data_IF_473396013449
#
_entry.id   IF_473396013449
#
_cell.length_a   1.000
_cell.length_b   1.000
_cell.length_c   1.000
_cell.angle_alpha   90.00
_cell.angle_beta   90.00
_cell.angle_gamma   90.00
#
_symmetry.space_group_name_H-M   'P 1'
#
loop_
_entity.id
_entity.type
_entity.pdbx_description
1 polymer ?
#
# COMPACT_ATOMS: atom_id res chain seq x y z
N UNK A 1 21.37 3.73 -18.57
CA UNK A 1 20.02 3.16 -18.93
C UNK A 1 18.83 4.11 -18.16
N UNK A 2 17.71 4.28 -18.66
CA UNK A 2 16.80 4.49 -18.14
C UNK A 2 15.87 4.33 -16.82
N UNK A 3 15.75 5.29 -16.34
CA UNK A 3 14.97 4.57 -15.09
C UNK A 3 13.72 4.19 -15.56
N UNK A 4 13.33 2.92 -14.86
CA UNK A 4 12.14 2.29 -14.91
C UNK A 4 11.01 2.68 -13.93
N UNK A 5 9.86 3.91 -14.26
CA UNK A 5 8.84 4.33 -13.41
C UNK A 5 7.99 4.01 -13.51
N UNK A 6 7.66 2.90 -14.19
CA UNK A 6 6.05 2.72 -14.56
C UNK A 6 5.30 1.63 -13.68
N UNK A 7 5.61 1.29 -12.84
CA UNK A 7 5.14 0.60 -11.28
C UNK A 7 4.79 1.65 -10.46
N UNK A 8 3.37 1.24 -10.40
CA UNK A 8 2.36 2.47 -9.28
C UNK A 8 3.32 2.97 -7.74
N UNK A 9 3.87 1.70 -7.41
CA UNK A 9 4.53 2.67 -6.21
C UNK A 9 5.97 2.44 -6.65
N UNK A 10 6.87 1.43 -6.92
CA UNK A 10 7.82 1.20 -7.16
C UNK A 10 8.39 2.04 -8.75
N UNK A 11 10.10 2.17 -7.82
CA UNK A 11 10.95 2.39 -8.83
C UNK A 11 11.96 1.60 -9.59
N UNK A 12 12.56 1.55 -10.67
CA UNK A 12 13.85 1.10 -10.75
C UNK A 12 15.36 1.84 -11.56
N UNK A 13 16.04 1.76 -11.04
CA UNK A 13 16.96 2.13 -11.43
C UNK A 13 18.15 1.97 -11.68
N UNK A 14 18.34 1.14 -13.01
CA UNK A 14 19.58 0.45 -13.42
C UNK A 14 20.78 0.75 -12.79
N UNK A 15 21.54 2.02 -13.06
CA UNK A 15 22.76 2.42 -13.04
C UNK A 15 23.37 2.11 -11.59
N UNK A 16 22.22 1.78 -10.47
CA UNK A 16 22.68 1.90 -8.93
C UNK A 16 22.69 0.02 -8.65
N UNK A 17 22.18 -0.67 -9.83
CA UNK A 17 22.37 -2.18 -9.59
C UNK A 17 23.76 -2.57 -9.70
N UNK A 18 24.27 -3.01 -8.56
CA UNK A 18 25.24 -4.22 -8.47
C UNK A 18 24.68 -5.26 -8.54
N UNK A 19 24.11 -5.79 -9.26
CA UNK A 19 23.69 -7.34 -9.46
C UNK A 19 23.90 -8.10 -8.44
N UNK A 20 23.80 -8.31 -7.44
CA UNK A 20 23.87 -8.58 -6.47
C UNK A 20 22.63 -10.22 -6.01
N UNK A 21 21.57 -9.75 -7.54
CA UNK A 21 20.33 -10.46 -7.36
C UNK A 21 19.65 -11.33 -5.55
N UNK A 22 20.07 -10.29 -4.85
CA UNK A 22 19.00 -10.59 -3.93
C UNK A 22 16.96 -10.32 -4.15
N UNK A 23 16.99 -8.99 -5.37
CA UNK A 23 15.64 -8.96 -5.43
C UNK A 23 15.28 -9.94 -6.33
N UNK A 24 16.03 -10.84 -7.29
CA UNK A 24 15.15 -12.34 -8.11
C UNK A 24 15.42 -13.44 -7.10
N UNK A 25 15.82 -13.38 -5.45
CA UNK A 25 15.54 -14.35 -4.54
C UNK A 25 14.71 -14.12 -3.83
N UNK A 26 14.89 -12.79 -3.01
CA UNK A 26 13.03 -11.97 -2.65
C UNK A 26 11.84 -12.73 -3.12
N UNK A 27 11.92 -12.27 -4.40
CA UNK A 27 10.52 -12.29 -5.79
C UNK A 27 10.11 -13.68 -5.84
N UNK A 28 11.33 -14.78 -6.35
CA UNK A 28 11.11 -16.45 -6.63
C UNK A 28 10.84 -17.15 -5.45
N UNK A 29 11.95 -17.03 -4.13
CA UNK A 29 11.78 -17.85 -3.11
C UNK A 29 10.48 -17.11 -1.94
N UNK A 30 11.21 -16.09 -1.52
CA UNK A 30 10.37 -15.68 -0.90
C UNK A 30 8.68 -15.10 -1.30
N UNK A 31 8.58 -14.78 -2.23
CA UNK A 31 6.97 -14.51 -2.61
C UNK A 31 6.67 -15.32 -3.38
N UNK A 32 7.08 -16.03 -4.26
CA UNK A 32 6.96 -17.15 -4.81
C UNK A 32 6.35 -16.55 -6.22
N UNK A 33 6.53 -15.39 -6.75
CA UNK A 33 6.53 -14.60 -7.96
C UNK A 33 7.23 -14.84 -8.98
N UNK A 34 8.75 -14.45 -8.89
CA UNK A 34 9.40 -14.66 -9.77
C UNK A 34 9.19 -14.12 -11.12
N UNK A 35 9.02 -13.07 -10.63
CA UNK A 35 8.54 -12.12 -12.37
C UNK A 35 10.37 -11.52 -12.60
N UNK A 36 10.87 -10.97 -11.93
CA UNK A 36 12.53 -10.57 -11.78
C UNK A 36 13.59 -11.64 -11.85
N UNK A 37 14.30 -11.07 -13.28
CA UNK A 37 15.35 -12.35 -14.11
C UNK A 37 16.15 -11.16 -13.98
N UNK A 38 17.24 -12.81 -14.43
CA UNK A 38 18.73 -12.00 -14.87
C UNK A 38 18.97 -11.75 -16.21
N UNK A 39 18.74 -11.19 -17.45
CA UNK A 39 18.68 -11.08 -18.94
C UNK A 39 20.37 -10.90 -19.15
N UNK A 40 20.74 -11.84 -20.37
CA UNK A 40 22.20 -11.70 -20.60
C UNK A 40 22.93 -12.53 -19.53
N UNK A 41 24.60 -12.45 -20.10
CA UNK A 41 25.61 -12.63 -19.28
C UNK A 41 26.68 -11.79 -19.40
N UNK A 42 27.74 -12.14 -18.48
CA UNK A 42 29.01 -11.66 -18.23
C UNK A 42 28.44 -10.38 -17.97
N UNK A 43 29.49 -9.43 -18.49
CA UNK A 43 28.91 -8.10 -18.44
C UNK A 43 27.75 -6.97 -18.66
N UNK A 44 27.28 -7.98 -19.47
CA UNK A 44 26.07 -7.47 -20.14
C UNK A 44 24.77 -8.04 -18.86
N UNK A 45 25.24 -8.91 -18.97
CA UNK A 45 24.05 -9.20 -17.27
C UNK A 45 23.24 -8.35 -16.68
N UNK A 46 22.01 -8.10 -16.71
CA UNK A 46 20.92 -7.07 -16.37
C UNK A 46 19.98 -7.71 -15.40
N UNK A 47 19.09 -7.13 -14.08
CA UNK A 47 18.35 -7.04 -13.52
C UNK A 47 17.14 -6.89 -14.90
N UNK A 48 16.13 -7.53 -15.26
CA UNK A 48 15.15 -7.14 -15.93
C UNK A 48 13.50 -7.73 -15.08
N UNK A 49 13.12 -7.03 -15.58
CA UNK A 49 11.20 -7.66 -15.71
C UNK A 49 10.29 -8.12 -16.44
N UNK A 50 11.38 -8.63 -18.08
CA UNK A 50 10.80 -8.42 -18.90
C UNK A 50 9.83 -7.46 -20.09
N UNK A 51 10.25 -6.45 -19.91
CA UNK A 51 9.72 -5.14 -20.24
C UNK A 51 9.25 -3.87 -19.35
N UNK A 52 8.25 -3.01 -19.23
CA UNK A 52 8.15 -1.94 -18.16
C UNK A 52 7.08 -2.84 -16.90
N UNK A 53 7.79 -2.53 -16.02
CA UNK A 53 7.51 -3.27 -14.49
C UNK A 53 5.98 -2.76 -14.54
N UNK A 54 5.96 -1.67 -14.78
CA UNK A 54 4.29 -1.59 -14.33
C UNK A 54 3.27 -2.96 -15.41
N UNK A 55 4.06 -3.23 -16.18
CA UNK A 55 2.87 -3.42 -17.89
C UNK A 55 3.03 -5.14 -17.52
N UNK A 56 3.72 -5.76 -16.08
CA UNK A 56 3.95 -6.79 -15.93
C UNK A 56 2.77 -7.93 -15.50
N UNK A 57 2.08 -8.37 -15.50
CA UNK A 57 0.95 -9.47 -15.17
C UNK A 57 0.82 -10.08 -14.41
N UNK A 58 2.33 -10.68 -14.02
CA UNK A 58 2.89 -11.19 -12.64
C UNK A 58 3.05 -10.70 -11.74
N UNK A 59 3.32 -9.77 -11.46
CA UNK A 59 4.14 -8.60 -10.40
C UNK A 59 2.79 -8.00 -9.76
N UNK A 60 2.72 -8.73 -8.40
CA UNK A 60 1.99 -8.42 -7.37
C UNK A 60 2.20 -6.79 -6.47
N UNK A 61 3.45 -6.25 -6.91
CA UNK A 61 4.01 -5.03 -6.45
C UNK A 61 4.04 -5.41 -5.05
N UNK A 62 4.16 -6.11 -4.54
CA UNK A 62 4.63 -6.46 -2.87
C UNK A 62 6.02 -5.51 -1.97
N UNK A 63 7.22 -5.11 -2.93
CA UNK A 63 7.63 -4.25 -2.64
C UNK A 63 9.10 -5.11 -2.11
N UNK A 64 8.78 -6.71 -1.93
CA UNK A 64 9.91 -7.46 -0.90
C UNK A 64 11.54 -7.03 -1.72
N UNK A 65 11.32 -7.08 -3.12
CA UNK A 65 12.48 -6.56 -4.07
C UNK A 65 12.97 -4.96 -3.80
N UNK A 66 12.23 -4.28 -3.41
CA UNK A 66 12.78 -3.10 -2.84
C UNK A 66 13.20 -2.85 -1.43
N UNK A 67 12.48 -3.78 -0.48
CA UNK A 67 13.41 -4.05 0.53
C UNK A 67 14.67 -4.63 0.72
N UNK A 68 15.05 -5.93 0.11
CA UNK A 68 16.31 -6.32 0.03
C UNK A 68 17.13 -5.91 -0.89
N UNK A 69 16.96 -4.23 -1.76
CA UNK A 69 18.07 -3.74 -2.62
C UNK A 69 19.24 -2.94 -1.64
N UNK A 70 20.18 -3.19 -1.27
CA UNK A 70 21.02 -2.65 -1.07
C UNK A 70 21.51 -1.28 -1.69
N UNK A 71 21.50 -1.18 -2.71
CA UNK A 71 22.27 0.19 -3.17
C UNK A 71 20.60 1.01 -3.99
N UNK A 72 19.38 0.83 -3.48
CA UNK A 72 17.95 1.61 -3.86
C UNK A 72 18.16 1.52 -5.32
N UNK A 73 18.65 0.58 -5.75
CA UNK A 73 18.18 0.41 -7.27
C UNK A 73 16.94 0.52 -7.73
N UNK A 74 16.29 -0.66 -6.35
CA UNK A 74 14.91 -0.79 -6.41
C UNK A 74 14.28 -0.48 -5.21
N UNK A 75 13.46 0.52 -5.23
CA UNK A 75 12.93 1.35 -4.30
C UNK A 75 11.53 1.72 -4.41
N UNK A 76 10.73 1.95 -3.45
CA UNK A 76 9.78 2.99 -3.27
C UNK A 76 9.56 4.20 -4.08
N UNK A 77 8.90 4.75 -4.73
CA UNK A 77 8.75 6.35 -5.23
C UNK A 77 8.66 7.19 -4.38
N UNK A 78 9.96 8.11 -4.32
CA UNK A 78 9.75 8.99 -3.47
C UNK A 78 8.91 10.24 -4.02
N UNK A 79 7.40 10.61 -3.15
CA UNK A 79 7.42 11.93 -3.57
C UNK A 79 7.19 12.92 -2.79
N UNK A 80 8.38 12.64 -1.34
CA UNK A 80 7.96 14.02 -0.71
C UNK A 80 8.01 15.10 -1.33
N UNK A 81 8.87 15.39 -2.34
CA UNK A 81 8.61 17.06 -2.88
C UNK A 81 7.25 17.15 -3.07
N UNK A 82 7.10 16.45 -3.51
CA UNK A 82 5.59 16.73 -3.80
C UNK A 82 4.14 16.92 -3.07
N UNK A 83 4.88 16.41 -1.93
CA UNK A 83 3.79 16.75 -0.65
C UNK A 83 4.11 18.27 -0.40
N UNK A 84 5.71 18.47 -0.13
CA UNK A 84 6.01 19.53 0.52
C UNK A 84 5.40 20.65 -0.43
N UNK A 85 5.39 20.66 -1.89
CA UNK A 85 4.82 21.51 -2.87
C UNK A 85 2.96 21.93 -2.17
N UNK A 86 2.83 20.84 -1.85
CA UNK A 86 1.42 20.63 -2.12
C UNK A 86 1.16 21.63 -0.43
N UNK A 87 1.55 21.51 0.61
CA UNK A 87 1.85 21.84 1.96
C UNK A 87 1.80 23.79 2.25
N UNK A 88 2.72 23.99 0.93
CA UNK A 88 2.89 25.64 0.49
C UNK A 88 1.97 25.61 -0.16
N UNK A 89 1.44 25.49 -1.51
CA UNK A 89 0.20 25.42 -1.92
C UNK A 89 -1.41 26.35 -1.19
N UNK A 90 -1.41 27.61 -1.16
CA UNK A 90 -2.55 28.20 -0.41
C UNK A 90 -3.97 27.78 -1.05
N UNK A 91 -3.81 27.28 -2.29
CA UNK A 91 -5.17 26.47 -2.93
C UNK A 91 -5.61 25.33 -2.39
N UNK A 92 -5.17 24.51 -1.84
CA UNK A 92 -4.94 23.45 -1.30
C UNK A 92 -5.23 23.09 0.09
N UNK A 93 -6.02 22.08 0.61
CA UNK A 93 -6.16 21.95 1.93
C UNK A 93 -5.69 21.17 1.61
N UNK A 94 -4.50 20.52 2.90
CA UNK A 94 -3.62 19.56 2.88
C UNK A 94 -4.54 18.32 4.05
N UNK A 95 -4.63 17.15 3.97
CA UNK A 95 -5.16 16.07 4.65
C UNK A 95 -4.45 14.94 4.67
N UNK A 96 -3.78 14.68 5.86
CA UNK A 96 -2.61 13.73 5.56
C UNK A 96 -3.58 12.67 6.64
N UNK A 97 -2.80 11.36 6.20
CA UNK A 97 -3.39 10.41 7.28
C UNK A 97 -2.04 9.05 7.48
N UNK A 98 -1.64 8.98 8.74
CA UNK A 98 -0.85 7.77 9.15
C UNK A 98 -0.66 6.64 9.47
N UNK A 99 -0.19 5.48 9.09
CA UNK A 99 -0.69 3.94 9.42
C UNK A 99 -0.30 3.92 11.33
N UNK A 100 -0.67 2.70 11.69
CA UNK A 100 -0.74 2.07 12.86
C UNK A 100 0.44 2.10 13.36
N UNK A 101 1.29 0.90 12.06
CA UNK A 101 2.64 1.15 12.65
C UNK A 101 3.56 2.18 12.51
N UNK A 102 3.22 3.49 11.79
CA UNK A 102 4.29 4.57 11.66
C UNK A 102 4.63 5.10 12.58
N UNK A 103 3.39 4.90 13.54
CA UNK A 103 3.79 5.77 15.05
C UNK A 103 4.46 5.00 15.90
N UNK A 104 4.82 3.87 15.58
CA UNK A 104 5.82 3.02 16.46
C UNK A 104 7.22 2.74 15.35
N UNK A 105 7.06 2.56 14.79
CA UNK A 105 8.25 2.43 13.93
C UNK A 105 9.41 3.70 13.71
N UNK A 106 8.38 4.80 12.76
CA UNK A 106 8.96 5.98 12.92
C UNK A 106 10.38 6.57 13.67
N UNK A 107 10.39 6.01 15.03
CA UNK A 107 10.79 6.84 16.52
C UNK A 107 12.10 6.34 16.20
N UNK A 108 12.39 4.84 15.77
CA UNK A 108 13.92 3.90 15.73
C UNK A 108 15.02 5.22 14.81
N UNK A 109 13.93 5.52 14.00
CA UNK A 109 15.01 6.25 12.50
C UNK A 109 15.86 7.45 13.68
N UNK A 110 15.22 8.14 14.59
CA UNK A 110 15.70 8.91 15.30
C UNK A 110 16.06 9.10 16.79
N UNK A 111 16.08 7.97 16.96
CA UNK A 111 16.89 7.27 18.31
C UNK A 111 16.02 6.66 19.42
N UNK A 112 14.44 6.59 19.08
CA UNK A 112 13.30 6.55 20.22
C UNK A 112 13.23 4.55 20.53
N UNK A 113 13.01 4.79 21.45
CA UNK A 113 12.85 3.46 22.06
C UNK A 113 12.41 2.62 21.02
N UNK A 114 12.73 1.16 20.28
CA UNK A 114 11.56 0.56 20.05
C UNK A 114 10.40 0.35 20.09
N UNK A 115 9.49 0.30 19.81
CA UNK A 115 7.79 0.44 20.06
C UNK A 115 7.05 1.59 20.45
N UNK A 116 8.00 2.50 20.64
CA UNK A 116 7.73 4.07 21.23
C UNK A 116 6.22 4.83 20.49
N UNK A 117 5.41 4.69 21.04
CA UNK A 117 4.25 5.49 20.50
C UNK A 117 4.57 7.23 20.39
N UNK A 118 4.72 7.54 19.15
CA UNK A 118 5.28 8.95 19.02
C UNK A 118 4.06 10.23 18.07
N UNK A 119 2.81 9.17 18.28
CA UNK A 119 1.76 9.91 17.36
C UNK A 119 1.57 10.85 17.25
N UNK A 120 1.41 12.10 18.87
CA UNK A 120 1.67 13.32 19.22
C UNK A 120 2.49 14.38 18.81
N UNK A 121 3.81 13.34 18.49
CA UNK A 121 5.02 13.97 17.75
C UNK A 121 4.96 13.99 16.15
N UNK A 122 4.33 12.70 15.77
CA UNK A 122 3.93 12.94 14.21
C UNK A 122 3.03 13.89 14.01
N UNK A 123 1.84 13.92 14.54
CA UNK A 123 1.28 14.83 14.30
C UNK A 123 1.88 16.54 14.32
N UNK A 124 2.51 16.79 15.40
CA UNK A 124 3.26 18.20 15.63
C UNK A 124 3.94 18.36 14.34
N UNK A 125 4.67 17.55 14.04
CA UNK A 125 5.78 17.58 13.00
C UNK A 125 5.24 17.85 11.89
N UNK A 126 4.19 17.00 11.37
CA UNK A 126 3.00 17.29 9.98
C UNK A 126 2.42 18.47 9.99
N UNK A 127 1.63 19.24 10.99
CA UNK A 127 1.20 20.40 10.94
C UNK A 127 2.78 21.56 10.81
N UNK A 128 3.73 21.37 11.52
CA UNK A 128 4.69 22.20 11.21
C UNK A 128 5.42 22.43 9.96
N UNK A 129 5.01 21.00 9.07
CA UNK A 129 5.75 21.33 8.00
C UNK A 129 4.84 21.82 6.52
N UNK A 130 3.24 22.34 7.43
CA UNK A 130 2.18 22.68 6.57
C UNK A 130 0.62 22.08 6.79
N UNK A 131 0.75 20.84 7.40
CA UNK A 131 -0.22 19.90 7.02
C UNK A 131 -1.69 20.34 7.51
N UNK A 132 -2.77 20.74 6.69
CA UNK A 132 -3.76 21.87 7.21
C UNK A 132 -4.84 20.43 8.15
N UNK A 133 -4.81 19.15 7.82
CA UNK A 133 -5.26 18.36 8.79
C UNK A 133 -4.21 17.04 8.85
N UNK A 134 -4.56 16.35 9.93
CA UNK A 134 -3.76 15.29 10.44
C UNK A 134 -4.32 14.14 11.52
N UNK A 135 -4.82 13.23 10.23
CA UNK A 135 -5.52 11.76 11.03
C UNK A 135 -4.99 10.74 11.08
N UNK A 136 -5.19 10.18 12.02
CA UNK A 136 -4.88 8.69 11.95
C UNK A 136 -5.71 7.46 11.06
N UNK A 137 -5.27 6.78 10.42
CA UNK A 137 -6.05 6.02 9.63
C UNK A 137 -6.61 4.77 10.55
N UNK A 138 -7.18 4.39 11.77
CA UNK A 138 -7.42 3.94 12.87
C UNK A 138 -8.80 4.33 12.41
N UNK A 139 -9.52 5.82 12.52
CA UNK A 139 -10.94 6.56 12.06
C UNK A 139 -11.57 5.77 10.58
N UNK A 140 -10.81 5.64 9.71
CA UNK A 140 -11.53 4.89 8.64
C UNK A 140 -11.51 3.66 8.87
N UNK A 141 -10.17 2.77 9.40
CA UNK A 141 -10.03 1.24 9.96
C UNK A 141 -11.56 0.88 10.23
N UNK A 142 -11.91 1.84 11.74
CA UNK A 142 -13.20 1.58 12.33
C UNK A 142 -14.39 1.51 11.31
N UNK A 143 -14.54 2.15 10.39
CA UNK A 143 -15.67 1.93 9.27
C UNK A 143 -15.66 0.76 8.79
N UNK A 144 -14.44 0.36 8.22
CA UNK A 144 -13.63 -0.72 7.37
C UNK A 144 -13.99 -2.14 8.62
N UNK A 145 -14.10 -1.85 9.46
CA UNK A 145 -14.04 -3.17 10.66
C UNK A 145 -16.06 -3.27 10.74
N UNK A 146 -16.49 -2.13 10.69
CA UNK A 146 -17.81 -1.80 10.67
C UNK A 146 -18.83 -2.82 9.05
N UNK A 147 -18.37 -2.50 8.31
CA UNK A 147 -18.67 -2.80 6.98
C UNK A 147 -17.83 -4.41 6.42
N UNK A 148 -17.06 -4.33 6.69
CA UNK A 148 -16.44 -6.26 6.88
C UNK A 148 -17.32 -7.23 7.74
N UNK A 149 -17.42 -6.47 8.77
CA UNK A 149 -18.29 -6.95 10.01
C UNK A 149 -19.88 -7.38 9.57
N UNK A 150 -19.94 -6.43 8.76
CA UNK A 150 -21.75 -6.24 8.35
C UNK A 150 -21.99 -7.75 7.08
N UNK A 151 -20.77 -6.97 6.25
CA UNK A 151 -20.99 -8.19 4.95
C UNK A 151 -20.68 -9.87 5.60
N UNK A 152 -19.71 -10.12 6.33
CA UNK A 152 -19.49 -11.50 7.24
C UNK A 152 -21.12 -11.74 7.42
N UNK A 153 -21.45 -10.88 8.29
CA UNK A 153 -23.06 -11.55 8.89
C UNK A 153 -23.83 -11.54 7.95
N UNK A 154 -23.95 -10.68 7.07
CA UNK A 154 -24.80 -11.12 5.34
C UNK A 154 -24.76 -12.55 5.06
N UNK A 155 -23.49 -12.18 4.77
CA UNK A 155 -22.73 -14.27 4.11
C UNK A 155 -23.37 -15.07 4.98
N UNK A 156 -23.26 -15.04 6.50
CA UNK A 156 -23.74 -15.99 7.81
C UNK A 156 -25.13 -16.40 7.42
N UNK A 157 -25.80 -15.31 7.49
CA UNK A 157 -27.31 -15.29 7.02
C UNK A 157 -27.50 -16.11 6.17
N UNK A 158 -27.46 -15.48 4.55
CA UNK A 158 -27.19 -16.81 3.07
C UNK A 158 -27.29 -18.10 3.64
N UNK A 159 -26.07 -18.12 4.07
CA UNK A 159 -25.79 -19.77 4.41
C UNK A 159 -26.68 -20.37 5.16
N UNK A 160 -27.10 -19.84 6.43
CA UNK A 160 -27.76 -20.60 7.32
C UNK A 160 -29.35 -20.66 6.47
N UNK A 161 -30.20 -19.84 5.83
CA UNK A 161 -31.49 -19.58 5.22
C UNK A 161 -31.30 -20.82 3.83
N UNK A 162 -29.67 -20.99 3.29
CA UNK A 162 -29.32 -22.16 2.25
C UNK A 162 -29.35 -23.11 2.98
N UNK A 163 -29.57 -23.50 4.17
CA UNK A 163 -28.83 -25.05 4.87
C UNK A 163 -27.50 -25.33 4.30
N UNK A 164 -26.28 -24.39 3.91
CA UNK A 164 -24.82 -24.75 3.66
C UNK A 164 -24.12 -24.73 5.02
N UNK A 165 -24.62 -24.20 5.55
CA UNK A 165 -23.99 -23.72 7.05
C UNK A 165 -23.33 -25.22 8.16
N UNK A 166 -23.44 -26.40 7.15
CA UNK A 166 -23.01 -27.29 7.43
C UNK A 166 -21.70 -27.99 6.98
N UNK A 167 -20.38 -27.69 7.20
CA UNK A 167 -19.42 -28.23 6.93
C UNK A 167 -18.43 -27.35 6.72
N UNK A 168 -18.57 -26.52 5.81
CA UNK A 168 -17.44 -25.19 5.77
C UNK A 168 -17.79 -24.13 5.29
N UNK A 169 -18.56 -23.31 6.10
CA UNK A 169 -18.51 -21.97 6.46
C UNK A 169 -17.79 -21.29 4.86
N UNK A 170 -18.34 -20.55 3.94
CA UNK A 170 -17.62 -20.13 2.92
C UNK A 170 -16.75 -18.73 3.83
N UNK A 171 -15.44 -18.80 3.67
CA UNK A 171 -14.33 -18.24 4.35
C UNK A 171 -14.55 -16.60 3.26
N UNK A 172 -14.62 -15.66 4.24
CA UNK A 172 -14.11 -14.45 4.03
C UNK A 172 -12.95 -14.42 4.15
N UNK A 173 -12.32 -13.35 3.04
CA UNK A 173 -11.03 -12.94 3.36
C UNK A 173 -10.73 -11.29 3.06
N UNK A 174 -10.21 -10.74 4.24
CA UNK A 174 -9.74 -9.01 3.98
C UNK A 174 -9.62 -8.84 2.68
N UNK A 175 -9.47 -7.56 2.44
CA UNK A 175 -9.28 -6.95 0.82
C UNK A 175 -8.88 -5.59 1.73
N UNK A 176 -7.73 -5.16 2.26
CA UNK A 176 -7.63 -4.36 2.79
C UNK A 176 -5.56 -4.24 2.23
N UNK A 177 -4.86 -5.09 1.98
CA UNK A 177 -3.47 -5.06 1.33
C UNK A 177 -3.94 -5.13 -0.41
N UNK A 178 -3.08 -4.58 -0.77
CA UNK A 178 -2.78 -3.87 -2.32
C UNK A 178 -2.32 -5.55 -3.10
N UNK A 179 -1.45 -5.76 -2.50
CA UNK A 179 -0.12 -7.02 -2.57
C UNK A 179 -1.23 -8.12 -2.61
N UNK A 180 -1.74 -7.97 -1.71
CA UNK A 180 -2.95 -9.40 -1.75
C UNK A 180 -3.89 -9.39 -2.68
N UNK A 181 -4.37 -8.74 -2.97
CA UNK A 181 -5.41 -8.16 -3.70
C UNK A 181 -4.81 -8.64 -5.24
N UNK A 182 -3.65 -8.00 -5.56
CA UNK A 182 -3.26 -8.22 -6.77
C UNK A 182 -2.75 -9.98 -7.19
N UNK A 183 -2.24 -10.31 -5.96
CA UNK A 183 -2.02 -12.25 -5.82
C UNK A 183 -3.38 -12.49 -6.37
N UNK A 184 -4.54 -12.62 -5.51
CA UNK A 184 -5.74 -12.93 -6.23
C UNK A 184 -6.32 -12.85 -7.20
N UNK A 185 -6.32 -11.51 -8.22
CA UNK A 185 -6.51 -11.44 -9.12
C UNK A 185 -5.87 -11.86 -10.00
N UNK A 186 -4.69 -11.50 -10.06
CA UNK A 186 -3.75 -12.33 -11.21
C UNK A 186 -3.41 -14.13 -11.08
N UNK A 187 -3.49 -14.67 -9.78
CA UNK A 187 -2.90 -15.98 -9.27
C UNK A 187 -3.90 -16.78 -8.79
N UNK A 188 -4.78 -16.68 -8.41
CA UNK A 188 -6.17 -17.12 -7.72
C UNK A 188 -7.12 -16.36 -8.28
N UNK A 189 -7.37 -16.54 -9.25
CA UNK A 189 -9.32 -15.97 -9.47
C UNK A 189 -10.38 -16.63 -9.00
N UNK A 190 -9.91 -17.97 -8.73
CA UNK A 190 -11.00 -19.09 -8.20
C UNK A 190 -11.53 -18.30 -6.78
N UNK A 191 -10.85 -17.34 -5.86
CA UNK A 191 -10.81 -17.08 -4.66
C UNK A 191 -11.72 -15.47 -4.96
N UNK A 192 -11.47 -15.20 -5.70
CA UNK A 192 -12.18 -13.49 -5.58
C UNK A 192 -13.78 -13.19 -5.25
N UNK A 193 -14.46 -14.46 -5.49
CA UNK A 193 -15.69 -14.78 -4.25
C UNK A 193 -15.77 -14.51 -3.06
N UNK A 194 -14.52 -15.20 -2.68
CA UNK A 194 -14.12 -14.75 -1.00
C UNK A 194 -13.69 -13.82 -0.29
N UNK A 195 -13.01 -13.11 -1.03
CA UNK A 195 -13.03 -11.68 -0.94
C UNK A 195 -13.78 -10.67 -0.46
N UNK A 196 -13.44 -9.82 0.79
CA UNK A 196 -14.59 -8.78 1.34
C UNK A 196 -14.53 -7.91 0.16
N UNK A 197 -15.91 -7.57 -0.36
CA UNK A 197 -16.16 -6.40 -1.01
C UNK A 197 -15.54 -4.64 -0.56
N UNK A 198 -15.11 -4.82 0.70
CA UNK A 198 -14.75 -3.63 1.37
C UNK A 198 -13.81 -2.86 1.13
N UNK A 199 -13.73 -1.64 0.85
CA UNK A 199 -12.45 -1.05 0.63
C UNK A 199 -10.96 -0.93 1.68
N UNK A 200 -10.12 -0.88 1.25
CA UNK A 200 -9.19 -0.32 2.72
C UNK A 200 -9.28 0.86 3.00
N UNK A 201 -8.72 0.60 4.72
CA UNK A 201 -9.19 1.70 5.61
C UNK A 201 -8.53 2.77 4.76
N UNK A 202 -7.47 2.78 4.15
CA UNK A 202 -6.67 4.22 3.42
C UNK A 202 -7.74 4.50 1.86
N UNK A 203 -8.27 3.42 1.35
CA UNK A 203 -9.20 3.72 0.04
C UNK A 203 -10.37 4.89 0.56
N UNK A 204 -11.01 4.28 1.86
CA UNK A 204 -12.50 4.50 3.01
C UNK A 204 -11.75 5.54 3.30
N UNK A 205 -10.64 6.07 3.72
CA UNK A 205 -10.26 7.29 4.28
C UNK A 205 -10.15 8.70 3.08
N UNK A 206 -9.67 8.04 1.82
CA UNK A 206 -9.62 8.86 0.66
C UNK A 206 -11.37 9.96 0.21
N UNK A 207 -12.17 8.10 0.37
CA UNK A 207 -13.47 8.77 0.51
C UNK A 207 -14.05 9.61 1.23
N UNK A 208 -13.58 9.37 1.91
CA UNK A 208 -14.59 10.35 3.25
C UNK A 208 -14.05 11.91 3.80
N UNK A 209 -12.29 11.89 3.13
CA UNK A 209 -11.77 13.09 3.02
C UNK A 209 -12.30 13.65 1.80
N UNK A 210 -12.64 13.06 0.92
CA UNK A 210 -13.25 13.77 -0.48
C UNK A 210 -15.45 14.12 -0.14
N UNK A 211 -15.83 13.28 0.51
CA UNK A 211 -17.13 13.54 0.77
C UNK A 211 -17.82 14.03 2.25
N UNK A 212 -17.06 14.08 3.28
CA UNK A 212 -17.64 13.96 4.46
C UNK A 212 -16.81 15.17 5.16
N UNK A 213 -15.52 15.13 4.95
CA UNK A 213 -14.87 16.46 5.71
C UNK A 213 -14.98 17.52 4.56
N UNK A 214 -15.39 17.75 3.51
CA UNK A 214 -15.59 19.07 3.02
C UNK A 214 -16.93 19.78 4.02
N UNK A 215 -18.04 18.81 3.96
CA UNK A 215 -19.20 19.50 4.68
C UNK A 215 -18.80 19.71 5.94
N UNK A 216 -17.78 18.85 6.77
CA UNK A 216 -17.61 19.00 8.04
C UNK A 216 -16.94 20.69 8.48
N UNK A 217 -15.77 20.67 7.03
CA UNK A 217 -14.90 21.73 7.38
C UNK A 217 -15.28 23.35 6.53
N UNK A 218 -16.63 22.76 6.10
CA UNK A 218 -17.41 23.97 4.92
C UNK A 218 -15.99 24.20 3.57
N UNK A 219 -15.61 23.68 3.70
CA UNK A 219 -14.40 23.98 2.56
C UNK A 219 -14.76 23.32 1.06
N UNK A 220 -14.32 23.26 -0.25
CA UNK A 220 -14.80 22.93 -1.55
C UNK A 220 -14.13 21.45 -1.61
N UNK A 221 -14.68 20.38 -2.10
CA UNK A 221 -13.67 18.86 -2.25
C UNK A 221 -12.63 19.07 -3.04
N UNK A 222 -12.98 20.32 -3.65
CA UNK A 222 -11.69 20.52 -4.88
C UNK A 222 -10.53 20.86 -4.49
N UNK A 223 -10.36 21.57 -3.41
CA UNK A 223 -9.62 21.82 -2.28
C UNK A 223 -8.66 20.76 -1.84
N UNK A 224 -9.47 19.97 -1.48
CA UNK A 224 -8.97 18.74 -0.71
C UNK A 224 -7.89 17.78 -1.32
#
# INVERSE_FOLDING_TARGET
>A
VETDASANGLVFTPDKCIRCLRCIEACRQVQGIGVIKLDHTGTNAAVSFGGPWGESETCIQCGQCALGCPTGALAVKDQTDRALDWFDDPAVTTVVQFAPAVRVTIGESIGARPGENLQGRIVAALRKLGADCVMDTRWSADVTIMEEGTELLERLRRQKEAGTLHGHPDTMFTSCCPGWINHIEKNRPDMIPHISSTRSPQAIFGALAKTWLPKTLGIPAERI
#
